data_IF_409138142804
#
_entry.id   IF_409138142804
#
_cell.length_a   1.000
_cell.length_b   1.000
_cell.length_c   1.000
_cell.angle_alpha   90.00
_cell.angle_beta   90.00
_cell.angle_gamma   90.00
#
_symmetry.space_group_name_H-M   'P 1'
#
loop_
_entity.id
_entity.type
_entity.pdbx_description
1 polymer ?
#
# COMPACT_ATOMS: atom_id res chain seq x y z
N UNK A 1 11.02 -13.50 -8.03
CA UNK A 1 11.10 -14.96 -8.98
C UNK A 1 11.58 -15.05 -10.31
N UNK A 2 11.11 -14.35 -11.52
CA UNK A 2 11.37 -14.50 -12.96
C UNK A 2 12.74 -14.13 -12.90
N UNK A 3 12.75 -12.71 -12.37
CA UNK A 3 14.58 -11.82 -12.40
C UNK A 3 15.61 -12.96 -12.14
N UNK A 4 15.39 -13.52 -10.93
CA UNK A 4 16.46 -14.60 -9.90
C UNK A 4 16.18 -15.96 -11.11
N UNK A 5 15.64 -16.14 -11.86
CA UNK A 5 15.57 -17.44 -12.87
C UNK A 5 15.99 -17.04 -14.81
N UNK A 6 16.34 -15.75 -14.62
CA UNK A 6 17.04 -15.19 -16.05
C UNK A 6 16.09 -14.74 -16.86
N UNK A 7 14.84 -14.70 -16.31
CA UNK A 7 14.00 -13.89 -17.30
C UNK A 7 13.61 -12.55 -16.83
N UNK A 8 13.99 -11.64 -17.33
CA UNK A 8 13.91 -10.55 -18.21
C UNK A 8 14.75 -9.27 -17.96
N UNK A 9 14.98 -8.38 -18.11
CA UNK A 9 15.98 -7.44 -18.91
C UNK A 9 17.51 -8.16 -18.81
N UNK A 10 17.53 -8.44 -20.28
CA UNK A 10 19.37 -8.86 -20.40
C UNK A 10 20.56 -8.06 -19.42
N UNK A 11 20.31 -6.74 -19.98
CA UNK A 11 21.35 -5.68 -19.07
C UNK A 11 21.17 -5.87 -17.46
N UNK A 12 19.87 -6.23 -16.93
CA UNK A 12 20.18 -5.66 -15.52
C UNK A 12 20.20 -7.33 -14.92
N UNK A 13 19.99 -8.36 -15.55
CA UNK A 13 20.61 -9.66 -15.05
C UNK A 13 22.39 -9.85 -14.97
N UNK A 14 22.72 -9.43 -16.10
CA UNK A 14 24.31 -9.71 -16.72
C UNK A 14 24.82 -8.44 -15.86
N UNK A 15 24.78 -7.75 -15.21
CA UNK A 15 24.86 -6.89 -14.28
C UNK A 15 25.13 -7.61 -13.10
N UNK A 16 24.53 -9.06 -12.25
CA UNK A 16 24.15 -9.69 -11.23
C UNK A 16 25.08 -10.54 -11.87
N UNK A 17 25.37 -11.37 -13.12
CA UNK A 17 26.01 -12.72 -13.26
C UNK A 17 24.66 -13.52 -13.30
N UNK A 18 23.83 -12.93 -13.79
CA UNK A 18 22.58 -14.12 -13.84
C UNK A 18 23.00 -14.52 -15.27
N UNK A 19 22.77 -15.72 -15.78
CA UNK A 19 22.49 -16.19 -17.09
C UNK A 19 21.23 -15.73 -17.63
N UNK A 20 21.11 -15.27 -18.93
CA UNK A 20 19.79 -14.96 -19.47
C UNK A 20 19.07 -15.91 -20.08
N UNK A 21 18.27 -16.32 -19.29
CA UNK A 21 17.23 -17.46 -19.68
C UNK A 21 16.11 -17.37 -20.93
N UNK A 22 15.56 -16.11 -20.78
CA UNK A 22 14.82 -15.08 -21.62
C UNK A 22 15.20 -13.58 -21.33
N UNK A 23 15.12 -12.61 -22.57
CA UNK A 23 15.69 -11.38 -22.27
C UNK A 23 13.87 -10.84 -22.85
N UNK A 24 13.59 -10.04 -21.58
CA UNK A 24 11.96 -9.65 -21.90
C UNK A 24 12.17 -8.03 -21.06
N UNK A 25 12.39 -6.99 -21.12
CA UNK A 25 12.45 -5.79 -21.13
C UNK A 25 11.06 -5.65 -19.90
N UNK A 26 10.74 -6.10 -20.58
CA UNK A 26 8.90 -5.63 -19.52
C UNK A 26 8.62 -6.15 -18.10
N UNK A 27 9.54 -7.13 -17.83
CA UNK A 27 9.77 -7.89 -16.50
C UNK A 27 10.33 -6.67 -15.67
N UNK A 28 9.31 -6.34 -14.27
CA UNK A 28 9.66 -6.16 -13.57
C UNK A 28 9.05 -4.53 -13.71
N UNK A 29 9.16 -3.84 -15.05
CA UNK A 29 8.53 -2.70 -15.35
C UNK A 29 6.91 -2.42 -15.21
N UNK A 30 6.50 -1.12 -14.45
CA UNK A 30 5.17 -0.79 -14.77
C UNK A 30 4.98 -0.97 -13.30
N UNK A 31 5.26 -0.86 -12.55
CA UNK A 31 4.79 -1.15 -10.41
C UNK A 31 3.98 0.02 -10.63
N UNK A 32 2.96 -0.58 -9.80
CA UNK A 32 2.51 0.82 -8.84
C UNK A 32 1.47 0.18 -8.22
N UNK A 33 1.25 1.21 -6.86
CA UNK A 33 0.91 1.01 -5.42
C UNK A 33 -0.49 2.43 -5.56
N UNK A 34 -1.38 2.03 -4.91
CA UNK A 34 -2.06 2.95 -4.63
C UNK A 34 -1.59 3.66 -3.44
N UNK A 35 -1.36 4.75 -3.63
CA UNK A 35 -0.52 5.92 -2.55
C UNK A 35 -1.32 6.30 -1.62
N UNK A 36 -1.17 5.96 -0.13
CA UNK A 36 -2.06 6.55 0.94
C UNK A 36 -1.54 7.69 1.93
N UNK A 37 -2.42 8.26 2.11
CA UNK A 37 -1.86 9.45 3.74
C UNK A 37 -3.08 9.63 4.39
N UNK A 38 -2.64 9.53 5.78
CA UNK A 38 -3.41 9.15 6.92
C UNK A 38 -3.64 10.77 7.71
N UNK A 39 -4.51 11.03 7.79
CA UNK A 39 -5.43 11.81 8.43
C UNK A 39 -5.91 11.75 9.65
N UNK A 40 -5.50 12.37 10.61
CA UNK A 40 -5.46 12.01 12.30
C UNK A 40 -6.74 13.28 12.61
N UNK A 41 -7.94 12.41 12.92
CA UNK A 41 -9.21 13.27 14.03
C UNK A 41 -9.17 13.47 15.49
N UNK A 42 -8.98 13.85 15.87
CA UNK A 42 -9.13 13.95 17.63
C UNK A 42 -10.28 14.11 17.75
N UNK A 43 -10.97 13.42 18.64
CA UNK A 43 -12.44 13.01 19.53
C UNK A 43 -12.13 13.84 20.25
N UNK A 44 -13.43 14.41 20.90
CA UNK A 44 -13.99 15.02 22.65
C UNK A 44 -14.18 14.59 23.52
N UNK A 45 -14.36 12.54 23.13
CA UNK A 45 -14.41 11.79 24.20
C UNK A 45 -13.22 10.52 23.67
N UNK A 46 -14.22 9.53 25.02
CA UNK A 46 -13.44 8.04 24.57
C UNK A 46 -14.30 7.87 22.81
N UNK A 47 -12.76 7.33 22.68
CA UNK A 47 -13.51 6.60 21.05
C UNK A 47 -13.35 4.76 21.09
N UNK A 48 -14.56 4.14 20.83
CA UNK A 48 -14.71 3.17 20.51
C UNK A 48 -13.59 2.49 19.23
N UNK A 49 -13.00 1.85 19.38
CA UNK A 49 -12.17 1.11 18.40
C UNK A 49 -12.61 0.67 17.06
N UNK A 50 -12.87 0.89 16.10
CA UNK A 50 -13.05 0.10 15.11
C UNK A 50 -12.15 0.13 13.76
N UNK A 51 -12.07 -1.13 13.37
CA UNK A 51 -11.76 -1.16 12.07
C UNK A 51 -12.77 -0.47 11.13
N UNK A 52 -11.84 -0.19 9.63
CA UNK A 52 -12.95 -0.05 8.56
C UNK A 52 -13.90 -0.65 8.17
N UNK A 53 -15.56 -0.06 8.41
CA UNK A 53 -16.73 -0.41 8.10
C UNK A 53 -17.79 -0.23 7.01
N UNK A 54 -17.09 1.09 6.24
CA UNK A 54 -17.40 2.05 5.46
C UNK A 54 -16.01 2.61 4.65
N UNK A 55 -16.77 2.54 3.13
CA UNK A 55 -15.91 3.03 2.01
C UNK A 55 -16.12 4.13 1.43
N UNK A 56 -15.82 5.67 1.43
CA UNK A 56 -16.41 6.29 0.76
C UNK A 56 -15.55 6.18 -0.57
N UNK A 57 -16.47 6.43 -1.67
CA UNK A 57 -15.66 6.25 -3.40
C UNK A 57 -16.12 7.50 -4.01
N UNK A 58 -15.18 8.46 -4.38
CA UNK A 58 -15.53 9.39 -4.79
C UNK A 58 -14.88 9.67 -6.57
N UNK A 59 -15.85 10.40 -7.17
CA UNK A 59 -15.51 10.74 -8.45
C UNK A 59 -14.00 11.11 -8.72
N UNK A 60 -13.38 11.96 -7.71
CA UNK A 60 -11.51 12.33 -8.00
C UNK A 60 -11.08 10.73 -8.12
N UNK A 61 -11.60 9.22 -8.21
CA UNK A 61 -10.60 8.50 -8.11
C UNK A 61 -9.80 8.28 -6.95
N UNK A 62 -10.04 8.76 -5.83
CA UNK A 62 -9.90 9.00 -4.47
C UNK A 62 -10.92 8.21 -3.95
N UNK A 63 -10.01 6.96 -2.80
CA UNK A 63 -11.47 6.78 -1.65
C UNK A 63 -11.00 6.65 -0.45
N UNK A 64 -12.15 6.65 0.55
CA UNK A 64 -11.98 7.39 1.85
C UNK A 64 -12.04 5.73 2.64
N UNK A 65 -11.33 5.44 3.84
CA UNK A 65 -11.51 4.56 4.71
C UNK A 65 -11.09 5.52 6.15
N UNK A 66 -12.32 5.35 7.01
CA UNK A 66 -11.89 5.74 8.07
C UNK A 66 -11.78 4.59 9.14
N UNK A 67 -11.09 4.75 10.34
CA UNK A 67 -10.77 4.11 11.13
C UNK A 67 -10.47 5.09 12.81
N UNK A 68 -11.58 4.26 13.77
CA UNK A 68 -11.44 4.64 14.77
C UNK A 68 -10.91 4.01 16.25
N UNK A 69 -10.17 4.97 17.34
CA UNK A 69 -9.73 4.09 18.93
C UNK A 69 -8.55 3.04 18.85
N UNK A 70 -7.46 3.78 19.16
CA UNK A 70 -6.65 2.63 19.65
C UNK A 70 -6.81 2.12 21.34
N UNK A 71 -7.31 1.29 21.60
CA UNK A 71 -7.85 0.48 22.51
C UNK A 71 -6.61 0.63 23.62
N UNK A 72 -6.60 1.50 24.43
CA UNK A 72 -6.18 0.64 26.10
C UNK A 72 -6.58 -0.06 26.53
N UNK A 73 -6.42 -1.24 26.38
CA UNK A 73 -6.72 -1.94 27.98
C UNK A 73 -5.69 -1.72 28.63
N UNK A 74 -5.75 -1.93 30.60
CA UNK A 74 -4.58 -1.43 30.80
C UNK A 74 -3.45 -2.49 31.34
N UNK A 75 -3.48 -3.80 30.38
CA UNK A 75 -2.56 -4.23 30.29
C UNK A 75 -1.69 -5.15 28.96
N UNK A 76 -2.44 -4.55 27.86
CA UNK A 76 -1.80 -4.22 26.24
C UNK A 76 -2.66 -3.38 25.46
N UNK A 77 -1.73 -2.67 24.50
CA UNK A 77 -2.10 -1.96 23.39
C UNK A 77 -2.55 -3.08 22.27
N UNK A 78 -3.86 -2.81 22.58
CA UNK A 78 -4.39 -3.93 21.40
C UNK A 78 -4.46 -3.44 19.52
N UNK A 79 -3.58 -3.96 18.88
CA UNK A 79 -3.08 -3.46 17.55
C UNK A 79 -4.43 -2.98 16.91
N UNK A 80 -4.37 -1.54 16.57
CA UNK A 80 -5.48 -0.82 15.34
C UNK A 80 -4.91 -1.12 13.88
N UNK A 81 -5.97 -0.99 13.38
CA UNK A 81 -5.29 -1.28 11.62
C UNK A 81 -4.30 -0.81 11.32
N UNK A 82 -4.27 0.59 11.87
CA UNK A 82 -3.16 1.66 11.67
C UNK A 82 -1.92 1.70 12.10
N UNK A 83 -1.79 0.84 13.52
CA UNK A 83 -0.45 0.28 14.19
C UNK A 83 -0.25 -1.20 13.77
N UNK A 84 -1.21 -2.09 13.27
CA UNK A 84 -0.61 -2.97 12.39
C UNK A 84 -0.39 -3.02 10.93
N UNK A 85 -0.90 -1.82 10.18
CA UNK A 85 -0.01 -1.62 9.30
C UNK A 85 1.22 -1.30 9.32
N UNK A 86 1.37 -0.13 10.19
CA UNK A 86 2.87 0.54 10.39
C UNK A 86 3.86 -0.66 10.47
N UNK A 87 3.19 -1.76 11.87
CA UNK A 87 4.09 -2.73 11.87
C UNK A 87 4.60 -3.46 10.76
N UNK A 88 3.66 -4.33 10.00
CA UNK A 88 4.23 -4.87 8.86
C UNK A 88 5.05 -4.23 7.56
N UNK A 89 4.44 -2.76 7.75
CA UNK A 89 5.19 -2.04 6.57
C UNK A 89 6.65 -1.87 6.96
N UNK A 90 6.60 -1.38 8.44
CA UNK A 90 7.87 -1.36 8.67
C UNK A 90 9.05 -2.32 9.13
N UNK A 91 8.31 -2.96 9.79
CA UNK A 91 9.22 -4.79 9.72
C UNK A 91 10.12 -4.98 8.28
N UNK A 92 9.18 -4.55 7.34
CA UNK A 92 9.71 -4.97 5.98
C UNK A 92 11.40 -3.92 5.35
N UNK A 93 11.29 -2.85 6.28
CA UNK A 93 12.53 -2.29 6.33
C UNK A 93 13.83 -2.81 7.03
N UNK A 94 13.16 -3.77 7.98
CA UNK A 94 14.61 -4.63 8.55
C UNK A 94 15.12 -5.63 7.83
N UNK A 95 15.90 -5.61 6.96
CA UNK A 95 16.72 -6.97 6.55
C UNK A 95 16.24 -8.21 6.89
N UNK A 96 15.71 -9.46 5.78
CA UNK A 96 15.29 -10.31 6.28
C UNK A 96 16.74 -10.90 7.50
N UNK A 97 17.67 -10.81 6.84
CA UNK A 97 18.71 -11.57 7.98
C UNK A 97 18.65 -10.63 9.27
N UNK A 98 18.80 -9.59 9.72
CA UNK A 98 18.79 -8.66 11.01
C UNK A 98 16.98 -8.79 11.82
N UNK A 99 16.38 -9.84 11.06
CA UNK A 99 15.18 -9.74 11.57
C UNK A 99 15.49 -10.89 12.67
N UNK A 100 16.11 -10.73 13.69
CA UNK A 100 16.09 -11.35 14.72
C UNK A 100 15.07 -11.29 16.22
N UNK A 101 14.63 -12.10 17.07
CA UNK A 101 13.52 -11.78 17.90
C UNK A 101 13.60 -10.23 18.56
N UNK A 102 14.73 -10.51 18.70
CA UNK A 102 15.64 -9.12 19.54
C UNK A 102 15.43 -7.55 18.75
N UNK A 103 15.47 -7.47 17.51
CA UNK A 103 15.32 -6.75 16.67
C UNK A 103 13.66 -6.29 16.43
N UNK A 104 12.84 -7.39 16.26
CA UNK A 104 11.19 -7.34 16.25
C UNK A 104 11.12 -7.49 17.50
N UNK A 105 10.89 -7.33 18.66
CA UNK A 105 11.02 -6.55 19.88
C UNK A 105 11.05 -4.96 19.91
N UNK A 106 12.27 -4.69 19.64
CA UNK A 106 13.03 -3.58 19.42
C UNK A 106 12.45 -2.59 18.78
N UNK A 107 11.19 -3.00 17.96
CA UNK A 107 11.01 -2.20 16.47
C UNK A 107 9.57 -2.49 17.53
N UNK A 108 8.85 -3.43 18.00
CA UNK A 108 7.64 -3.62 18.90
C UNK A 108 7.38 -2.30 20.17
N UNK A 109 8.82 -2.18 20.58
CA UNK A 109 8.61 -1.90 21.61
C UNK A 109 9.03 -0.10 21.56
N UNK A 110 8.97 0.49 19.91
CA UNK A 110 8.62 1.20 19.66
C UNK A 110 7.01 1.82 19.91
N UNK A 111 6.22 1.10 20.21
CA UNK A 111 5.17 1.79 20.27
C UNK A 111 5.16 2.63 21.30
N UNK A 112 5.87 2.69 22.11
CA UNK A 112 5.60 3.96 23.60
C UNK A 112 5.68 4.77 23.08
N UNK A 113 6.50 4.77 21.64
CA UNK A 113 7.21 6.37 21.24
C UNK A 113 6.09 7.23 20.73
N UNK A 114 4.58 6.48 20.53
CA UNK A 114 3.46 6.97 19.55
C UNK A 114 3.06 8.15 20.75
N UNK A 115 2.49 9.02 20.14
CA UNK A 115 2.31 10.17 21.40
C UNK A 115 1.13 9.40 21.74
N UNK A 116 0.50 10.12 23.06
CA UNK A 116 -0.77 9.28 23.82
C UNK A 116 -1.61 10.10 23.19
N UNK A 117 -2.09 11.57 22.58
CA UNK A 117 -2.94 12.32 21.65
C UNK A 117 -3.21 11.01 20.35
N UNK A 118 -2.45 10.63 19.94
CA UNK A 118 -2.78 9.36 18.97
C UNK A 118 -4.04 8.12 19.22
N UNK A 119 -3.76 8.28 20.30
CA UNK A 119 -5.09 7.20 21.14
C UNK A 119 -5.89 7.93 21.44
N UNK A 120 -6.44 9.04 21.15
CA UNK A 120 -7.94 10.14 21.31
C UNK A 120 -8.58 10.80 20.41
N UNK A 121 -8.19 9.97 19.29
CA UNK A 121 -9.00 9.70 17.96
C UNK A 121 -9.22 8.87 16.94
N UNK A 122 -9.33 9.18 15.87
CA UNK A 122 -8.93 8.16 14.87
C UNK A 122 -8.52 8.65 13.61
N UNK A 123 -8.37 8.01 12.41
CA UNK A 123 -7.55 8.04 11.59
C UNK A 123 -8.73 8.18 10.29
N UNK A 124 -8.60 8.86 9.40
CA UNK A 124 -9.56 8.78 8.24
C UNK A 124 -7.77 8.60 6.88
N UNK A 125 -8.25 7.24 6.19
CA UNK A 125 -7.20 7.22 5.33
C UNK A 125 -7.38 7.59 3.95
N UNK A 126 -6.96 8.74 3.12
CA UNK A 126 -7.05 9.04 1.91
C UNK A 126 -5.89 8.42 0.98
N UNK A 127 -6.57 7.75 0.27
CA UNK A 127 -6.18 6.59 -0.57
C UNK A 127 -6.27 6.57 -2.28
N UNK A 128 -5.71 6.99 -3.06
CA UNK A 128 -5.76 7.11 -4.70
C UNK A 128 -5.64 5.57 -5.65
N UNK A 129 -7.12 5.58 -5.80
CA UNK A 129 -7.08 4.04 -6.56
C UNK A 129 -6.86 4.51 -8.28
N UNK A 130 -5.40 3.61 -8.89
CA UNK A 130 -5.37 3.24 -9.96
C UNK A 130 -4.66 4.65 -10.44
N UNK A 131 -3.26 4.50 -9.80
CA UNK A 131 -2.21 5.87 -9.95
C UNK A 131 -1.77 5.84 -11.21
N UNK A 132 -1.63 6.83 -11.81
CA UNK A 132 -0.50 7.40 -13.20
C UNK A 132 1.07 6.97 -13.19
N UNK A 133 1.61 7.31 -11.90
CA UNK A 133 3.07 7.29 -11.27
C UNK A 133 2.51 5.85 -11.45
N UNK A 134 4.12 5.25 -12.12
CA UNK A 134 4.09 4.01 -12.60
C UNK A 134 6.12 3.89 -12.14
N UNK A 135 6.78 2.90 -11.29
CA UNK A 135 8.16 2.45 -10.79
C UNK A 135 8.36 1.52 -12.00
N UNK A 136 8.98 0.47 -10.86
CA UNK A 136 9.57 -1.01 -11.24
C UNK A 136 10.45 -1.58 -10.15
N UNK A 137 10.80 -2.61 -10.70
CA UNK A 137 11.22 -3.59 -9.03
C UNK A 137 12.85 -4.05 -9.93
N UNK A 138 13.88 -4.21 -9.28
CA UNK A 138 14.95 -4.60 -9.99
C UNK A 138 15.59 -5.51 -8.38
N UNK A 139 16.59 -6.63 -9.20
CA UNK A 139 17.88 -7.21 -8.25
C UNK A 139 18.59 -6.12 -7.64
N UNK A 140 19.37 -6.67 -6.85
CA UNK A 140 20.10 -5.71 -5.77
C UNK A 140 21.37 -6.96 -5.92
N UNK A 141 20.98 -7.80 -5.70
CA UNK A 141 21.72 -9.22 -5.48
C UNK A 141 21.11 -10.29 -6.47
N UNK A 142 21.94 -11.62 -5.66
CA UNK A 142 21.14 -12.88 -6.16
C UNK A 142 20.78 -13.45 -5.03
N UNK A 143 20.65 -13.31 -4.01
CA UNK A 143 19.86 -13.57 -2.74
C UNK A 143 18.44 -13.67 -3.08
N UNK A 144 17.82 -14.69 -2.63
CA UNK A 144 16.10 -14.48 -2.75
C UNK A 144 16.13 -14.17 -1.19
N UNK A 145 16.30 -13.92 -0.67
CA UNK A 145 16.26 -13.71 0.77
C UNK A 145 16.12 -11.77 1.02
N UNK A 146 17.10 -11.51 0.11
CA UNK A 146 16.97 -10.39 0.70
C UNK A 146 15.67 -9.31 -0.59
N UNK A 147 15.02 -8.33 -0.02
CA UNK A 147 14.11 -7.25 -0.64
C UNK A 147 15.05 -6.57 -1.82
N UNK A 148 14.02 -7.12 -3.07
CA UNK A 148 14.64 -6.61 -4.35
C UNK A 148 14.46 -4.66 -4.32
N UNK A 149 15.16 -3.98 -4.85
CA UNK A 149 14.54 -2.50 -5.04
C UNK A 149 13.58 -2.40 -5.78
N UNK A 150 12.67 -1.91 -4.66
CA UNK A 150 11.44 -1.28 -5.47
C UNK A 150 11.15 0.06 -5.95
N UNK A 151 10.33 0.79 -6.68
CA UNK A 151 10.20 2.14 -6.56
C UNK A 151 8.64 2.36 -7.43
N UNK A 152 7.78 3.11 -6.72
CA UNK A 152 6.59 3.23 -7.10
C UNK A 152 6.48 4.56 -8.14
N UNK A 153 7.33 5.82 -7.29
CA UNK A 153 7.63 6.72 -8.04
C UNK A 153 6.02 7.69 -7.42
N UNK A 154 5.62 7.92 -6.25
CA UNK A 154 4.68 8.40 -6.05
C UNK A 154 4.46 9.32 -5.98
N UNK A 155 3.47 10.31 -6.62
CA UNK A 155 2.93 11.63 -7.25
C UNK A 155 4.21 11.93 -7.99
N UNK A 156 4.82 11.39 -8.90
CA UNK A 156 5.67 11.53 -10.23
C UNK A 156 4.66 12.38 -11.28
N UNK A 157 3.76 11.42 -11.31
CA UNK A 157 2.69 11.95 -12.46
C UNK A 157 1.86 13.48 -11.55
N UNK A 158 1.55 14.49 -11.97
CA UNK A 158 1.26 15.66 -11.36
C UNK A 158 -0.09 15.54 -11.25
N UNK A 159 -1.02 14.76 -11.99
CA UNK A 159 -2.20 14.26 -11.52
C UNK A 159 -2.76 13.36 -10.25
N UNK A 160 -1.64 12.30 -9.88
CA UNK A 160 -1.82 11.79 -8.75
C UNK A 160 -2.16 13.10 -7.79
N UNK A 161 -1.58 13.78 -7.89
CA UNK A 161 -0.82 14.97 -6.96
C UNK A 161 -1.85 15.32 -6.68
N UNK A 162 -2.28 16.32 -7.66
CA UNK A 162 -3.56 16.95 -7.50
C UNK A 162 -4.89 15.88 -6.94
N UNK A 163 -4.91 14.65 -7.41
CA UNK A 163 -6.18 13.88 -6.64
C UNK A 163 -5.78 14.11 -5.10
N UNK A 164 -4.88 13.60 -4.59
CA UNK A 164 -4.08 13.50 -2.75
C UNK A 164 -5.09 14.87 -2.36
N UNK A 165 -4.06 16.06 -3.53
CA UNK A 165 -4.37 17.48 -2.42
C UNK A 165 -6.27 17.75 -2.64
N UNK A 166 -6.89 17.33 -3.33
CA UNK A 166 -8.18 17.12 -3.60
C UNK A 166 -8.80 16.59 -2.53
N UNK A 167 -8.32 14.95 -2.37
CA UNK A 167 -8.66 14.46 -1.42
C UNK A 167 -8.62 14.84 0.14
N UNK A 168 -7.35 14.81 0.14
CA UNK A 168 -7.63 15.81 1.32
C UNK A 168 -8.68 16.69 1.67
N UNK A 169 -8.55 17.97 0.80
CA UNK A 169 -9.58 19.13 1.21
C UNK A 169 -11.06 18.07 1.16
N UNK A 170 -11.20 17.52 0.44
CA UNK A 170 -12.68 17.02 0.73
C UNK A 170 -12.72 16.08 2.08
N UNK A 171 -11.69 15.78 2.89
CA UNK A 171 -11.42 15.07 4.26
C UNK A 171 -11.82 16.42 5.37
N UNK A 172 -10.80 17.24 4.56
CA UNK A 172 -11.14 18.69 5.33
C UNK A 172 -12.73 19.07 5.68
N UNK A 173 -13.67 19.17 4.49
CA UNK A 173 -14.68 19.55 4.24
C UNK A 173 -15.50 18.47 5.17
N UNK A 174 -15.11 16.91 4.82
CA UNK A 174 -16.31 15.78 5.70
C UNK A 174 -16.30 16.33 7.30
N UNK A 175 -15.02 16.48 7.72
CA UNK A 175 -14.78 16.56 9.58
C UNK A 175 -15.52 18.06 9.98
N UNK A 176 -15.51 19.05 8.84
CA UNK A 176 -16.86 20.02 9.10
C UNK A 176 -17.78 20.21 9.04
N UNK A 177 -18.38 18.65 8.79
CA UNK A 177 -20.01 18.57 8.78
C UNK A 177 -20.26 18.47 9.78
N UNK A 178 -22.23 18.44 10.59
CA UNK A 178 -22.79 18.29 11.67
C UNK A 178 -22.39 17.36 12.28
N UNK A 179 -22.25 16.07 11.32
CA UNK A 179 -22.17 14.52 11.68
C UNK A 179 -20.55 14.46 12.06
N UNK A 180 -19.67 15.24 12.00
CA UNK A 180 -18.47 15.26 12.60
C UNK A 180 -18.34 16.23 13.66
N UNK A 181 -18.58 17.44 13.90
CA UNK A 181 -18.90 18.32 15.09
C UNK A 181 -19.45 17.63 16.33
N UNK A 182 -20.04 16.90 16.53
CA UNK A 182 -20.75 16.20 17.84
C UNK A 182 -19.57 15.23 18.43
N UNK A 183 -19.18 14.57 17.14
CA UNK A 183 -17.93 13.57 17.78
C UNK A 183 -16.39 14.17 17.86
N UNK A 184 -16.05 14.72 17.06
CA UNK A 184 -14.81 15.39 16.50
C UNK A 184 -14.65 16.30 17.77
N UNK A 185 -13.36 16.81 18.24
CA UNK A 185 -12.64 18.25 19.23
C UNK A 185 -12.79 18.91 17.82
N UNK A 186 -13.44 19.36 17.53
CA UNK A 186 -13.65 20.36 16.29
C UNK A 186 -14.46 21.87 16.46
N UNK A 187 -14.17 22.20 17.02
CA UNK A 187 -14.68 24.20 17.49
C UNK A 187 -13.82 24.90 16.17
N UNK A 188 -12.89 24.45 15.52
CA UNK A 188 -12.74 25.00 14.70
C UNK A 188 -11.29 24.38 13.72
N UNK A 189 -12.30 23.80 13.34
CA UNK A 189 -11.08 22.59 12.21
C UNK A 189 -10.61 23.06 10.98
N UNK A 190 -9.39 24.14 10.74
CA UNK A 190 -8.39 24.67 9.89
C UNK A 190 -7.62 23.77 9.43
N UNK A 191 -7.64 23.25 8.14
CA UNK A 191 -6.78 22.33 6.55
C UNK A 191 -5.16 22.38 7.57
N UNK A 192 -5.13 23.41 8.29
CA UNK A 192 -3.52 23.44 8.70
C UNK A 192 -3.34 22.66 10.20
N UNK A 193 -4.79 22.96 10.76
CA UNK A 193 -4.59 22.44 11.91
C UNK A 193 -4.80 20.84 11.59
N UNK A 194 -5.67 20.30 11.22
CA UNK A 194 -5.37 18.80 10.26
C UNK A 194 -4.35 18.60 10.43
N UNK A 195 -3.51 18.61 8.87
CA UNK A 195 -2.36 18.09 9.19
C UNK A 195 -1.24 18.54 9.56
N UNK A 196 -1.13 19.33 10.95
CA UNK A 196 -0.33 19.84 11.75
C UNK A 196 -0.64 18.20 12.78
N UNK A 197 -2.08 18.01 12.68
CA UNK A 197 -2.14 16.95 14.13
C UNK A 197 -1.73 15.74 13.24
N UNK A 198 -2.04 15.58 12.40
CA UNK A 198 -1.53 14.01 11.24
C UNK A 198 -0.24 13.47 11.62
N UNK A 199 0.61 15.08 11.29
CA UNK A 199 2.27 14.81 11.49
C UNK A 199 2.70 14.39 13.27
N UNK A 200 1.73 15.37 14.11
CA UNK A 200 2.14 14.86 15.30
C UNK A 200 1.56 13.65 15.95
N UNK A 201 0.60 12.62 15.49
CA UNK A 201 0.03 11.38 15.62
C UNK A 201 0.88 10.58 14.97
N UNK A 202 1.56 10.83 14.04
CA UNK A 202 2.54 9.92 12.89
C UNK A 202 2.67 8.23 13.61
N UNK A 203 1.80 7.80 13.66
CA UNK A 203 1.29 6.14 14.29
C UNK A 203 2.15 5.24 13.23
N UNK A 204 2.69 5.42 11.88
CA UNK A 204 3.09 4.95 11.11
C UNK A 204 4.19 5.31 10.97
N UNK A 205 5.13 6.08 11.75
CA UNK A 205 6.73 6.35 11.87
C UNK A 205 7.53 7.01 10.62
N UNK A 206 6.34 7.72 10.17
CA UNK A 206 7.29 8.65 8.91
C UNK A 206 8.00 9.88 9.12
N UNK A 207 8.96 9.51 8.67
CA UNK A 207 10.19 10.83 8.54
C UNK A 207 9.64 12.02 8.53
N UNK A 208 9.44 12.47 9.60
CA UNK A 208 9.34 14.22 9.94
C UNK A 208 9.82 15.10 9.36
N UNK A 209 9.32 16.02 8.63
CA UNK A 209 10.37 16.97 7.33
C UNK A 209 9.79 18.25 8.33
N UNK A 210 10.37 19.47 8.04
CA UNK A 210 10.53 20.93 8.27
C UNK A 210 9.52 21.10 7.70
N UNK A 211 9.06 21.10 6.44
CA UNK A 211 7.96 21.67 5.90
C UNK A 211 6.75 20.97 5.51
N UNK A 212 6.37 19.68 6.20
CA UNK A 212 5.42 18.97 6.25
C UNK A 212 4.23 18.97 5.91
N UNK A 213 4.07 20.73 6.82
CA UNK A 213 2.49 21.23 7.10
C UNK A 213 2.27 22.64 6.51
N UNK A 214 3.43 22.42 5.45
CA UNK A 214 3.53 24.22 5.08
C UNK A 214 2.27 24.09 3.67
N UNK A 215 1.92 22.92 3.29
CA UNK A 215 1.12 23.17 2.29
C UNK A 215 0.33 21.49 2.14
N UNK A 216 -0.88 21.64 1.70
CA UNK A 216 -1.62 20.35 1.59
C UNK A 216 -0.38 19.12 0.17
N UNK A 217 -0.08 19.93 -0.55
CA UNK A 217 0.53 19.44 -1.94
C UNK A 217 2.09 18.94 -0.66
N UNK A 218 2.68 19.41 -0.31
CA UNK A 218 3.99 19.07 0.50
C UNK A 218 3.73 17.77 1.90
N UNK A 219 1.86 18.51 2.41
CA UNK A 219 1.63 16.92 2.96
C UNK A 219 1.61 15.67 1.98
N UNK A 220 0.98 15.77 1.35
CA UNK A 220 0.68 14.36 0.42
C UNK A 220 2.18 13.91 0.56
N UNK A 221 3.03 14.71 -0.76
CA UNK A 221 4.68 14.19 -0.61
C UNK A 221 5.30 13.82 0.14
N UNK A 222 5.36 14.61 1.48
CA UNK A 222 5.98 14.22 3.05
C UNK A 222 5.49 13.06 3.89
N UNK A 223 4.37 12.81 3.59
CA UNK A 223 3.57 12.00 4.07
C UNK A 223 3.21 10.76 3.49
N UNK A 224 3.45 10.07 2.34
CA UNK A 224 2.70 8.86 1.74
C UNK A 224 3.59 8.28 2.19
N UNK A 225 2.84 6.82 2.52
CA UNK A 225 2.89 5.63 2.37
C UNK A 225 2.20 4.55 1.64
N UNK A 226 2.61 3.14 1.55
CA UNK A 226 1.92 2.45 1.07
C UNK A 226 0.52 2.07 1.65
N UNK A 227 -0.07 1.63 1.17
CA UNK A 227 -1.21 0.51 1.31
C UNK A 227 -1.30 -1.18 0.85
N UNK A 228 -0.17 -1.30 0.10
CA UNK A 228 0.10 -2.79 -0.21
C UNK A 228 -0.79 -3.26 -1.23
N UNK A 229 -1.28 -2.32 -2.26
CA UNK A 229 -1.97 -2.72 -3.09
C UNK A 229 -1.33 -2.91 -4.47
N UNK A 230 0.25 -3.78 -4.09
CA UNK A 230 0.98 -3.74 -5.27
C UNK A 230 0.56 -3.87 -6.32
N UNK A 231 0.79 -3.83 -7.61
CA UNK A 231 0.13 -4.43 -9.18
C UNK A 231 1.55 -4.50 -9.62
N UNK A 232 1.31 -4.63 -11.46
CA UNK A 232 1.89 -4.38 -12.42
C UNK A 232 3.20 -5.12 -12.09
N UNK A 233 4.08 -4.84 -13.03
CA UNK A 233 5.12 -5.92 -13.35
C UNK A 233 5.46 -7.06 -14.62
N UNK A 234 4.30 -7.49 -14.73
CA UNK A 234 4.46 -8.52 -15.40
C UNK A 234 3.08 -8.74 -16.11
N UNK A 235 2.95 -7.64 -17.08
CA UNK A 235 1.59 -7.39 -17.74
C UNK A 235 1.12 -8.31 -18.71
N UNK A 236 -0.11 -8.55 -18.88
CA UNK A 236 -0.39 -8.99 -19.64
C UNK A 236 -0.52 -8.60 -21.19
N UNK A 237 0.10 -9.31 -22.52
CA UNK A 237 0.41 -8.82 -23.55
C UNK A 237 2.04 -8.25 -23.66
N UNK A 238 2.55 -8.62 -22.83
CA UNK A 238 4.17 -8.21 -22.56
C UNK A 238 5.24 -9.02 -21.85
N UNK A 239 4.46 -9.77 -20.66
CA UNK A 239 5.18 -10.38 -20.10
C UNK A 239 4.27 -11.80 -20.36
N UNK A 240 3.24 -12.01 -20.15
CA UNK A 240 2.11 -13.07 -20.42
C UNK A 240 1.61 -13.02 -21.06
N UNK A 241 0.94 -14.64 -21.40
CA UNK A 241 0.06 -14.03 -22.71
C UNK A 241 -1.53 -14.58 -22.25
N UNK A 242 -2.70 -13.93 -22.82
CA UNK A 242 -4.20 -13.52 -22.06
C UNK A 242 -4.79 -14.99 -21.27
N UNK A 243 -4.05 -16.14 -21.27
CA UNK A 243 -3.86 -17.13 -20.58
C UNK A 243 -3.12 -17.30 -19.71
N UNK A 244 -2.07 -16.38 -19.06
CA UNK A 244 -1.08 -15.71 -18.04
C UNK A 244 -0.35 -16.69 -17.88
N UNK A 245 0.30 -17.18 -19.69
CA UNK A 245 1.04 -18.02 -20.06
C UNK A 245 2.67 -17.27 -20.05
N UNK A 246 4.01 -17.46 -19.06
CA UNK A 246 5.35 -16.49 -19.82
C UNK A 246 5.31 -16.79 -21.09
N UNK A 247 5.38 -15.66 -21.58
CA UNK A 247 5.45 -15.32 -23.14
C UNK A 247 6.88 -15.95 -23.23
N UNK A 248 7.16 -17.15 -24.32
CA UNK A 248 8.69 -17.68 -24.39
C UNK A 248 9.29 -18.52 -23.60
N UNK A 249 8.62 -18.80 -22.57
CA UNK A 249 8.65 -20.09 -21.60
C UNK A 249 7.75 -21.06 -21.87
N UNK A 250 7.84 -22.35 -21.75
CA UNK A 250 6.68 -23.37 -21.38
C UNK A 250 6.62 -23.84 -20.23
N UNK A 251 4.81 -23.79 -19.78
CA UNK A 251 4.67 -24.37 -18.84
C UNK A 251 4.51 -23.53 -17.53
N UNK A 252 4.93 -22.29 -17.58
CA UNK A 252 4.99 -21.50 -16.76
C UNK A 252 3.94 -20.34 -16.61
N UNK A 253 3.12 -19.52 -15.55
CA UNK A 253 1.97 -18.94 -15.76
C UNK A 253 2.49 -18.04 -14.80
N UNK A 254 1.93 -16.56 -14.21
CA UNK A 254 1.85 -16.05 -12.87
C UNK A 254 0.24 -15.90 -13.35
N UNK A 255 -0.33 -15.63 -11.67
CA UNK A 255 -1.12 -15.54 -11.56
C UNK A 255 -1.51 -15.17 -10.16
N UNK A 256 -0.65 -13.77 -10.36
CA UNK A 256 -0.90 -12.60 -8.72
C UNK A 256 -1.22 -11.11 -9.50
N UNK A 257 -1.38 -10.45 -8.86
CA UNK A 257 -1.08 -8.53 -8.52
C UNK A 257 -0.50 -8.70 -9.70
N UNK A 258 0.64 -8.81 -10.06
CA UNK A 258 1.87 -8.30 -10.96
C UNK A 258 1.11 -8.08 -12.55
N UNK A 259 -0.41 -9.37 -12.47
CA UNK A 259 -0.88 -8.77 -13.69
C UNK A 259 -1.22 -7.70 -14.75
N UNK A 260 -2.27 -6.83 -13.20
CA UNK A 260 -2.64 -5.78 -13.24
C UNK A 260 -2.17 -4.95 -14.22
N UNK A 261 -2.14 -4.23 -14.95
CA UNK A 261 -1.98 -2.69 -15.27
C UNK A 261 -2.78 -1.64 -14.28
N UNK A 262 -3.92 -1.90 -13.68
CA UNK A 262 -4.43 -1.03 -12.95
C UNK A 262 -5.21 -1.26 -12.26
N UNK A 263 -5.35 -0.95 -10.78
CA UNK A 263 -5.95 -1.66 -9.50
C UNK A 263 -7.24 -1.78 -9.50
N UNK A 264 -7.33 -3.02 -9.27
CA UNK A 264 -9.16 -3.91 -9.54
C UNK A 264 -10.00 -3.00 -8.11
N UNK A 265 -10.88 -2.01 -8.06
CA UNK A 265 -11.04 -0.99 -7.34
C UNK A 265 -10.64 -0.35 -5.93
N UNK A 266 -10.98 -0.77 -4.83
CA UNK A 266 -10.31 0.13 -3.85
C UNK A 266 -9.28 -0.92 -3.06
N UNK A 267 -9.45 -2.17 -2.76
CA UNK A 267 -8.86 -3.11 -2.52
C UNK A 267 -9.09 -4.46 -3.15
N UNK A 268 -7.35 -4.52 -3.57
CA UNK A 268 -7.19 -5.99 -4.51
C UNK A 268 -7.65 -7.60 -4.41
N UNK A 269 -7.45 -7.52 -3.14
CA UNK A 269 -7.60 -8.68 -2.24
C UNK A 269 -8.39 -10.03 -2.88
N UNK A 270 -9.91 -9.39 -2.76
CA UNK A 270 -11.04 -9.88 -3.51
C UNK A 270 -11.05 -10.52 -5.48
N UNK A 271 -10.27 -9.60 -5.79
CA UNK A 271 -9.86 -9.86 -7.44
C UNK A 271 -9.18 -10.42 -7.38
N UNK A 272 -7.26 -10.87 -6.93
CA UNK A 272 -6.55 -11.61 -7.01
C UNK A 272 -7.12 -13.00 -6.22
N UNK A 273 -8.34 -13.42 -5.60
CA UNK A 273 -8.21 -14.44 -4.91
C UNK A 273 -9.56 -15.11 -6.19
N UNK A 274 -10.30 -14.63 -6.38
CA UNK A 274 -11.16 -14.56 -8.02
C UNK A 274 -10.61 -15.21 -9.25
N UNK A 275 -9.25 -14.48 -9.46
CA UNK A 275 -8.34 -15.17 -10.25
C UNK A 275 -7.64 -15.99 -10.07
N UNK A 276 -7.01 -16.02 -8.64
CA UNK A 276 -6.28 -17.49 -8.36
C UNK A 276 -7.72 -19.24 -8.61
N UNK A 277 -8.94 -18.50 -7.96
CA UNK A 277 -9.60 -19.23 -8.51
C UNK A 277 -9.85 -20.15 -9.60
N UNK A 278 -9.92 -18.69 -10.48
CA UNK A 278 -10.40 -18.94 -12.03
C UNK A 278 -9.11 -19.64 -12.34
N UNK A 279 -7.99 -19.09 -12.34
CA UNK A 279 -7.12 -19.99 -12.96
C UNK A 279 -6.65 -21.70 -12.40
N UNK A 280 -7.13 -21.87 -11.45
CA UNK A 280 -6.78 -23.04 -10.88
C UNK A 280 -7.64 -23.56 -11.41
N UNK A 281 -9.15 -23.71 -11.89
CA UNK A 281 -9.76 -24.12 -12.45
C UNK A 281 -9.36 -24.49 -13.89
N UNK A 282 -9.61 -23.12 -14.74
CA UNK A 282 -8.66 -23.37 -15.72
C UNK A 282 -7.67 -24.42 -16.51
N UNK A 283 -6.54 -24.09 -15.10
CA UNK A 283 -5.74 -25.24 -15.40
C UNK A 283 -6.34 -26.93 -14.80
N UNK A 284 -7.28 -27.39 -14.15
CA UNK A 284 -7.43 -28.43 -13.86
C UNK A 284 -8.53 -28.80 -15.67
N UNK A 285 -8.98 -27.63 -16.06
CA UNK A 285 -10.11 -28.33 -17.06
C UNK A 285 -8.82 -28.31 -18.55
N UNK A 286 -8.01 -27.97 -18.21
CA UNK A 286 -6.92 -27.70 -19.78
C UNK A 286 -6.11 -29.17 -19.62
N UNK A 287 -5.88 -29.91 -17.93
CA UNK A 287 -4.85 -30.88 -17.82
C UNK A 287 -6.00 -32.51 -17.89
N UNK A 288 -7.12 -32.01 -17.47
CA UNK A 288 -8.30 -33.43 -17.08
C UNK A 288 -9.41 -33.29 -17.97
N UNK A 289 -9.31 -32.20 -18.97
CA UNK A 289 -10.50 -32.24 -19.87
C UNK A 289 -11.78 -31.39 -19.00
N UNK A 290 -13.06 -31.40 -20.26
CA UNK A 290 -14.05 -30.58 -19.52
C UNK A 290 -14.83 -31.55 -18.76
N UNK A 291 -14.63 -32.67 -18.31
CA UNK A 291 -15.89 -33.59 -17.05
C UNK A 291 -15.50 -33.05 -16.00
N UNK A 292 -14.18 -32.06 -15.44
CA UNK A 292 -14.37 -31.30 -13.89
C UNK A 292 -15.34 -30.63 -13.95
N UNK A 293 -16.61 -30.99 -13.23
CA UNK A 293 -17.70 -29.98 -12.84
C UNK A 293 -17.46 -30.31 -11.17
N UNK A 294 -16.95 -28.88 -10.95
CA UNK A 294 -16.76 -28.30 -9.42
C UNK A 294 -18.03 -27.72 -8.50
#
# INVERSE_FOLDING_TARGET
MLLLSGIGPRADLEKLNISVVLDNKFVGKGMADNPMNSIFIPAKGPVVQSLIQTVGITELGVYIEASSGFGQSNDSIQCHHGLVSAEIGQLSTIPPKERTPEAIQAYIGRKKDIPHEAFKGGFILEKIADPFSKGQISLINTNADDNPSITFNYFKHPHDLRRCVNGIRLIAELVQSEHFKNSAQCDQLTTERILNWSVSANVNFVPKHTNDTKSVEQFCKDTVITIWHYHGGCLVGRVVDPDYKVLGVQKLRIVDGSLFRDSPGTNPQATVLMMGRYMGLKILRDRLGEAVVI
#
